data_IF_267118327896
#
_entry.id   IF_267118327896
#
_cell.length_a   1.000
_cell.length_b   1.000
_cell.length_c   1.000
_cell.angle_alpha   90.00
_cell.angle_beta   90.00
_cell.angle_gamma   90.00
#
_symmetry.space_group_name_H-M   'P 1'
#
loop_
_entity.id
_entity.type
_entity.pdbx_description
1 polymer ?
#
# COMPACT_ATOMS: atom_id res chain seq x y z
N UNK A 1 -11.73 0.44 9.32
CA UNK A 1 -11.06 0.92 10.76
C UNK A 1 -9.69 2.02 11.02
N UNK A 2 -10.04 3.22 11.67
CA UNK A 2 -8.86 3.90 11.42
C UNK A 2 -7.87 3.64 12.04
N UNK A 3 -7.83 2.88 13.41
CA UNK A 3 -7.23 2.16 14.18
C UNK A 3 -5.65 1.58 13.62
N UNK A 4 -6.22 0.73 12.73
CA UNK A 4 -5.54 -0.45 12.26
C UNK A 4 -4.46 0.43 11.19
N UNK A 5 -4.68 1.39 10.31
CA UNK A 5 -3.92 1.72 9.46
C UNK A 5 -2.60 2.33 10.32
N UNK A 6 -2.99 3.58 11.34
CA UNK A 6 -1.98 3.88 12.30
C UNK A 6 -1.37 3.43 12.60
N UNK A 7 -1.69 1.92 13.05
CA UNK A 7 -0.61 0.75 13.72
C UNK A 7 0.58 0.29 12.72
N UNK A 8 -0.22 0.59 11.74
CA UNK A 8 0.84 -0.53 10.12
C UNK A 8 1.42 0.53 9.56
N UNK A 9 1.46 2.28 9.55
CA UNK A 9 1.88 3.50 9.19
C UNK A 9 3.10 3.58 10.08
N UNK A 10 3.31 2.90 11.73
CA UNK A 10 4.34 3.17 12.27
C UNK A 10 5.12 1.96 12.78
N UNK A 11 5.25 0.89 12.13
CA UNK A 11 5.70 -0.57 12.04
C UNK A 11 6.99 -0.32 12.01
N UNK A 12 8.15 -0.65 12.33
CA UNK A 12 8.96 -0.30 12.90
C UNK A 12 9.89 -1.72 11.90
N UNK A 13 9.18 -2.56 10.68
CA UNK A 13 9.52 -3.23 10.16
C UNK A 13 9.03 -2.99 8.51
N UNK A 14 9.67 -3.74 7.58
CA UNK A 14 8.96 -4.38 6.65
C UNK A 14 7.20 -4.31 6.44
N UNK A 15 6.53 -3.70 5.78
CA UNK A 15 5.48 -4.24 5.67
C UNK A 15 5.11 -4.58 4.13
N UNK A 16 4.69 -5.66 3.68
CA UNK A 16 4.11 -6.16 2.07
C UNK A 16 2.34 -6.60 2.45
N UNK A 17 2.01 -5.81 1.75
CA UNK A 17 0.79 -6.31 1.77
C UNK A 17 -0.04 -5.99 0.71
N UNK A 18 -1.66 -6.78 0.30
CA UNK A 18 -2.40 -6.51 -0.47
C UNK A 18 -3.50 -6.38 -0.37
N UNK A 19 -4.05 -5.08 -0.88
CA UNK A 19 -5.47 -4.53 -0.67
C UNK A 19 -6.12 -4.39 -1.71
N UNK A 20 -7.66 -4.28 -1.84
CA UNK A 20 -8.13 -3.39 -2.86
C UNK A 20 -8.40 -1.61 -2.04
N UNK A 21 -8.36 -1.93 -0.91
CA UNK A 21 -8.77 -0.55 -0.38
C UNK A 21 -7.38 0.67 -0.85
N UNK A 22 -8.00 1.55 -1.52
CA UNK A 22 -6.75 2.70 -2.36
C UNK A 22 -6.44 3.45 -1.05
N UNK A 23 -7.11 3.65 -0.45
CA UNK A 23 -6.75 4.85 1.18
C UNK A 23 -6.29 3.71 1.94
N UNK A 24 -6.22 2.99 2.24
CA UNK A 24 -5.44 2.06 3.00
C UNK A 24 -3.82 1.97 2.15
N UNK A 25 -3.60 1.57 1.15
CA UNK A 25 -2.53 1.71 0.12
C UNK A 25 -2.10 3.09 0.47
N UNK A 26 -2.64 4.23 0.14
CA UNK A 26 -1.90 5.42 0.15
C UNK A 26 -1.55 6.07 1.31
N UNK A 27 -2.44 5.49 2.96
CA UNK A 27 -1.94 5.69 4.11
C UNK A 27 -0.74 5.20 4.37
N UNK A 28 -0.63 4.08 4.55
CA UNK A 28 0.06 2.99 4.69
C UNK A 28 1.29 2.33 4.20
N UNK A 29 1.18 2.59 3.04
CA UNK A 29 2.45 1.96 2.21
C UNK A 29 3.12 2.66 1.57
N UNK A 30 4.61 3.07 1.43
CA UNK A 30 5.50 3.59 1.15
C UNK A 30 6.03 3.81 -0.72
N UNK A 31 5.74 2.36 -1.14
CA UNK A 31 5.30 1.64 -2.31
C UNK A 31 4.31 1.18 -2.61
N UNK A 32 3.95 1.58 -3.97
CA UNK A 32 2.55 0.74 -4.47
C UNK A 32 2.89 -0.05 -5.62
N UNK A 33 2.81 -1.22 -6.09
CA UNK A 33 2.87 -2.22 -7.11
C UNK A 33 1.06 -2.38 -7.24
N UNK A 34 1.51 -1.95 -9.07
CA UNK A 34 0.09 -3.26 -9.61
C UNK A 34 0.40 -4.16 -10.15
N UNK A 35 -0.12 -5.60 -9.90
CA UNK A 35 -0.12 -6.90 -10.65
C UNK A 35 -1.38 -6.63 -11.97
N UNK A 36 -0.13 -6.70 -12.97
CA UNK A 36 -0.32 -6.62 -14.27
C UNK A 36 -0.50 -8.38 -14.85
N UNK A 37 -1.19 -8.71 -15.66
CA UNK A 37 -0.41 -10.03 -16.45
C UNK A 37 0.24 -9.82 -17.08
N UNK A 38 1.61 -8.95 -16.91
CA UNK A 38 3.23 -9.40 -17.25
C UNK A 38 4.29 -8.95 -16.10
N UNK A 39 3.19 -8.77 -14.96
CA UNK A 39 4.20 -9.03 -13.71
C UNK A 39 3.75 -7.49 -12.80
N UNK A 40 4.16 -7.42 -11.71
CA UNK A 40 4.53 -6.03 -10.77
C UNK A 40 5.31 -4.72 -11.70
N UNK A 41 3.83 -3.66 -11.53
CA UNK A 41 4.44 -2.39 -12.13
C UNK A 41 4.66 -1.32 -11.14
N UNK A 42 5.54 -0.87 -10.78
CA UNK A 42 5.26 0.20 -9.77
C UNK A 42 4.39 1.32 -10.86
N UNK A 43 3.77 2.20 -9.12
CA UNK A 43 2.85 2.85 -9.34
C UNK A 43 2.79 4.46 -8.72
N UNK A 44 3.05 5.48 -9.42
CA UNK A 44 2.48 6.81 -8.49
C UNK A 44 1.79 6.81 -7.63
N UNK A 45 2.02 7.55 -6.05
CA UNK A 45 0.59 7.28 -5.58
C UNK A 45 -0.50 8.96 -5.50
N UNK A 46 0.31 9.70 -6.27
CA UNK A 46 -0.77 9.98 -7.52
C UNK A 46 -1.73 9.45 -8.23
N UNK A 47 -1.60 8.22 -9.30
CA UNK A 47 -2.10 7.76 -10.07
C UNK A 47 -3.13 6.50 -9.20
N UNK A 48 -3.23 6.29 -8.38
CA UNK A 48 -3.91 5.41 -7.52
C UNK A 48 -5.32 6.35 -6.97
#
# INVERSE_FOLDING_TARGET
QPHIRKLFATYPGGLITVSHDRRFLKEVCSIIYRLTEKGLEAVDLQDL
#
